data_IF_687830521451
#
_entry.id   IF_687830521451
#
_cell.length_a   1.000
_cell.length_b   1.000
_cell.length_c   1.000
_cell.angle_alpha   90.00
_cell.angle_beta   90.00
_cell.angle_gamma   90.00
#
_symmetry.space_group_name_H-M   'P 1'
#
loop_
_entity.id
_entity.type
_entity.pdbx_description
1 polymer ?
#
# COMPACT_ATOMS: atom_id res chain seq x y z
N UNK A 1 -34.60 -35.11 33.29
CA UNK A 1 -33.62 -34.11 31.81
C UNK A 1 -33.88 -32.84 31.80
N UNK A 2 -33.50 -31.97 31.90
CA UNK A 2 -33.94 -30.50 31.37
C UNK A 2 -33.06 -30.09 30.14
N UNK A 3 -33.96 -29.53 28.77
CA UNK A 3 -32.76 -29.44 27.43
C UNK A 3 -32.15 -27.90 27.98
N UNK A 4 -31.03 -27.99 27.62
CA UNK A 4 -29.93 -27.26 27.08
C UNK A 4 -31.19 -26.11 26.59
N UNK A 5 -30.82 -24.85 26.99
CA UNK A 5 -31.58 -23.42 26.69
C UNK A 5 -30.57 -22.84 25.15
N UNK A 6 -30.85 -23.18 23.84
CA UNK A 6 -29.95 -23.02 23.01
C UNK A 6 -29.48 -21.55 23.09
N UNK A 7 -28.13 -21.20 23.59
CA UNK A 7 -26.87 -20.13 23.53
C UNK A 7 -27.91 -19.28 21.87
N UNK A 8 -28.36 -17.63 21.98
CA UNK A 8 -28.81 -17.07 21.10
C UNK A 8 -26.78 -16.50 20.26
N UNK A 9 -27.26 -16.86 18.69
CA UNK A 9 -26.80 -16.39 18.04
C UNK A 9 -26.42 -14.99 17.97
N UNK A 10 -25.20 -14.61 18.62
CA UNK A 10 -25.06 -12.85 19.09
C UNK A 10 -24.10 -12.71 17.65
N UNK A 11 -24.37 -12.30 16.71
CA UNK A 11 -23.48 -11.95 15.50
C UNK A 11 -22.66 -10.69 15.76
N UNK A 12 -21.45 -10.80 16.67
CA UNK A 12 -20.24 -10.10 16.49
C UNK A 12 -19.94 -9.39 14.85
N UNK A 13 -20.30 -8.33 14.72
CA UNK A 13 -19.74 -7.19 13.50
C UNK A 13 -18.23 -6.88 14.22
N UNK A 14 -17.24 -8.21 14.07
CA UNK A 14 -15.95 -7.67 14.20
C UNK A 14 -15.44 -6.50 12.90
N UNK A 15 -15.08 -5.30 13.30
CA UNK A 15 -14.67 -4.43 11.85
C UNK A 15 -13.41 -4.43 12.03
N UNK A 16 -13.14 -5.82 11.17
CA UNK A 16 -11.43 -5.26 10.87
C UNK A 16 -11.14 -4.53 10.06
N UNK A 17 -10.21 -3.43 10.59
CA UNK A 17 -9.85 -2.06 10.12
C UNK A 17 -8.57 -3.10 9.27
N UNK A 18 -9.13 -2.92 8.14
CA UNK A 18 -7.57 -3.44 7.21
C UNK A 18 -7.07 -1.92 7.09
N UNK A 19 -5.91 -1.46 7.62
CA UNK A 19 -5.06 -0.31 7.55
C UNK A 19 -4.69 -0.31 6.28
N UNK A 20 -5.02 0.75 5.12
CA UNK A 20 -5.05 0.75 3.97
C UNK A 20 -3.17 1.25 3.94
N UNK A 21 -2.21 0.03 4.25
CA UNK A 21 -1.06 0.68 4.24
C UNK A 21 -0.83 0.84 2.77
N UNK A 22 -0.61 2.05 2.16
CA UNK A 22 0.20 2.32 1.10
C UNK A 22 0.80 1.85 0.18
N UNK A 23 0.85 1.08 -0.84
CA UNK A 23 1.93 0.36 -1.43
C UNK A 23 3.33 0.76 -1.09
N UNK A 24 4.46 -0.22 -1.26
CA UNK A 24 5.84 0.84 -1.22
C UNK A 24 6.31 1.55 -2.27
N UNK A 25 5.96 1.09 -3.02
CA UNK A 25 6.12 1.75 -4.50
C UNK A 25 5.50 3.64 -4.52
N UNK A 26 4.21 3.75 -3.66
CA UNK A 26 3.77 4.76 -3.80
C UNK A 26 4.43 6.02 -2.57
N UNK A 27 5.19 5.27 -1.55
CA UNK A 27 5.73 5.82 -0.54
C UNK A 27 7.27 6.33 -1.22
N UNK A 28 7.84 5.49 -2.08
CA UNK A 28 9.13 5.63 -2.35
C UNK A 28 8.93 6.71 -3.50
N UNK A 29 7.77 6.87 -4.20
CA UNK A 29 8.04 7.59 -6.02
C UNK A 29 8.28 9.53 -5.78
N UNK A 30 8.33 9.80 -4.85
CA UNK A 30 8.65 11.47 -4.36
C UNK A 30 10.29 11.40 -4.63
N UNK A 31 10.69 10.09 -3.69
CA UNK A 31 12.01 10.03 -3.59
C UNK A 31 12.65 9.47 -4.68
N UNK A 32 12.01 8.70 -5.40
CA UNK A 32 12.68 7.93 -6.53
C UNK A 32 12.86 9.15 -7.75
N UNK A 33 11.95 9.62 -7.52
CA UNK A 33 12.06 10.86 -8.69
C UNK A 33 12.76 12.22 -8.49
N UNK A 34 13.19 12.49 -7.25
CA UNK A 34 14.06 13.13 -6.82
C UNK A 34 15.46 12.94 -7.52
N UNK A 35 16.20 11.41 -6.94
CA UNK A 35 17.21 10.96 -7.87
C UNK A 35 17.20 10.81 -8.71
N UNK A 36 15.83 10.86 -9.54
CA UNK A 36 16.07 10.57 -11.30
C UNK A 36 16.54 12.00 -11.75
N UNK A 37 15.57 12.89 -11.13
CA UNK A 37 16.32 14.31 -11.63
C UNK A 37 17.81 14.60 -11.28
N UNK A 38 18.03 14.16 -10.43
CA UNK A 38 19.71 14.15 -10.01
C UNK A 38 20.76 13.52 -10.89
N UNK A 39 20.04 12.90 -11.62
CA UNK A 39 20.68 12.07 -13.01
C UNK A 39 20.89 10.23 -12.75
N UNK A 40 20.89 10.29 -11.57
CA UNK A 40 20.59 9.02 -11.30
C UNK A 40 20.11 7.32 -12.22
N UNK A 41 20.45 6.46 -12.31
CA UNK A 41 19.85 5.64 -13.49
C UNK A 41 19.11 4.43 -12.60
N UNK A 42 18.45 4.04 -12.61
CA UNK A 42 17.05 3.17 -12.11
C UNK A 42 17.47 1.99 -11.41
N UNK A 43 18.85 1.79 -12.10
CA UNK A 43 19.66 0.48 -11.20
C UNK A 43 20.48 0.94 -9.77
N UNK A 44 21.24 2.32 -10.02
CA UNK A 44 21.50 3.43 -9.00
C UNK A 44 20.81 3.19 -7.63
N UNK A 45 19.45 3.89 -8.68
CA UNK A 45 18.45 4.38 -7.50
C UNK A 45 18.08 3.12 -6.51
N UNK A 46 17.62 2.06 -7.33
CA UNK A 46 17.53 0.36 -6.87
C UNK A 46 18.60 -0.07 -6.22
N UNK A 47 19.83 -0.07 -5.86
CA UNK A 47 21.02 -0.10 -5.04
C UNK A 47 20.70 0.77 -3.80
N UNK A 48 20.60 2.12 -3.97
CA UNK A 48 20.73 3.14 -2.99
C UNK A 48 19.29 3.24 -1.92
N UNK A 49 17.78 2.42 -2.71
CA UNK A 49 17.32 2.93 -1.73
C UNK A 49 17.39 0.93 -1.12
N UNK A 50 17.94 0.05 -1.61
CA UNK A 50 17.77 -1.85 -1.52
C UNK A 50 16.26 -1.80 -1.80
N UNK A 51 15.47 -1.59 -2.89
CA UNK A 51 15.04 -2.01 -3.62
C UNK A 51 14.93 -2.78 -4.98
N UNK A 52 13.84 -3.62 -5.15
CA UNK A 52 13.57 -4.27 -6.65
C UNK A 52 13.95 -3.15 -7.94
N UNK A 53 14.57 -3.14 -8.70
CA UNK A 53 13.89 -2.64 -10.09
C UNK A 53 12.97 -2.43 -10.45
N UNK A 54 11.94 -3.20 -9.76
CA UNK A 54 10.54 -3.62 -10.34
C UNK A 54 9.71 -2.77 -9.80
N UNK A 55 10.28 -2.31 -8.59
CA UNK A 55 9.71 -1.58 -7.46
C UNK A 55 10.40 0.13 -7.80
N UNK A 56 11.36 0.61 -8.53
CA UNK A 56 11.51 1.54 -8.97
C UNK A 56 10.98 2.23 -10.27
N UNK A 57 10.48 1.12 -11.47
CA UNK A 57 9.82 1.15 -12.47
C UNK A 57 8.35 1.70 -11.98
N UNK A 58 7.82 0.79 -11.46
CA UNK A 58 6.47 1.04 -11.06
C UNK A 58 6.25 2.42 -9.76
N UNK A 59 7.53 2.89 -9.29
CA UNK A 59 7.62 4.22 -9.00
C UNK A 59 7.33 5.22 -9.89
N UNK A 60 8.33 5.33 -10.68
CA UNK A 60 8.75 6.57 -11.73
C UNK A 60 7.13 6.40 -12.88
N UNK A 61 6.31 5.12 -13.26
CA UNK A 61 5.02 5.12 -13.63
C UNK A 61 3.82 5.29 -12.60
N UNK A 62 4.16 5.30 -11.34
CA UNK A 62 3.03 5.99 -10.56
C UNK A 62 2.63 7.34 -10.65
N UNK A 63 1.19 7.86 -11.27
CA UNK A 63 1.12 8.99 -11.09
C UNK A 63 0.47 9.58 -9.77
N UNK A 64 0.67 10.58 -9.16
CA UNK A 64 -0.30 10.55 -8.11
C UNK A 64 -1.58 11.23 -8.44
N UNK A 65 -2.28 12.01 -9.24
CA UNK A 65 -3.80 11.83 -9.28
C UNK A 65 -4.48 10.67 -9.65
N UNK A 66 -3.78 9.28 -9.47
CA UNK A 66 -4.15 7.81 -8.88
C UNK A 66 -4.92 8.01 -7.57
N UNK A 67 -4.29 8.86 -6.62
CA UNK A 67 -4.79 8.45 -5.11
C UNK A 67 -6.03 8.99 -5.14
N UNK A 68 -6.20 10.25 -5.36
CA UNK A 68 -7.43 11.15 -5.12
C UNK A 68 -9.01 10.53 -5.32
N UNK A 69 -8.82 9.69 -6.35
CA UNK A 69 -10.58 8.90 -6.93
C UNK A 69 -10.76 7.89 -6.01
N UNK A 70 -9.90 7.66 -4.71
CA UNK A 70 -10.41 6.33 -3.74
C UNK A 70 -10.96 6.93 -2.77
N UNK A 71 -10.91 8.10 -2.05
CA UNK A 71 -11.35 8.46 -0.98
C UNK A 71 -12.60 9.50 -0.93
N UNK A 72 -13.90 8.73 -1.95
CA UNK A 72 -14.92 8.86 -1.98
C UNK A 72 -16.31 7.84 -2.14
N UNK A 73 -16.09 6.54 -2.14
CA UNK A 73 -17.02 5.55 -1.22
C UNK A 73 -17.16 5.36 0.04
#
# INVERSE_FOLDING_TARGET
MHPIRTISLIPVKIKITIEQVAPLYQKLAPKIRELKALGMTQDQIAIKLNVSIKTVRKSLNFNFSDIQQNHFY
#
